data_IF_896785387656
#
_entry.id   IF_896785387656
#
_cell.length_a   1.000
_cell.length_b   1.000
_cell.length_c   1.000
_cell.angle_alpha   90.00
_cell.angle_beta   90.00
_cell.angle_gamma   90.00
#
_symmetry.space_group_name_H-M   'P 1'
#
loop_
_entity.id
_entity.type
_entity.pdbx_description
1 polymer ?
#
# COMPACT_ATOMS: atom_id res chain seq x y z
N UNK A 1 -5.73 51.15 13.68
CA UNK A 1 -4.73 49.99 14.12
C UNK A 1 -5.63 48.57 14.51
N UNK A 2 -6.54 48.20 14.01
CA UNK A 2 -7.41 46.99 14.17
C UNK A 2 -7.43 46.27 13.24
N UNK A 3 -6.96 46.98 11.91
CA UNK A 3 -7.01 45.88 10.38
C UNK A 3 -5.95 44.77 10.62
N UNK A 4 -4.98 44.66 11.31
CA UNK A 4 -3.80 43.85 11.21
C UNK A 4 -4.21 42.50 11.95
N UNK A 5 -4.78 42.78 13.11
CA UNK A 5 -5.32 41.50 14.21
C UNK A 5 -6.20 40.55 13.18
N UNK A 6 -7.22 41.12 12.58
CA UNK A 6 -8.33 40.97 11.90
C UNK A 6 -7.60 39.76 10.98
N UNK A 7 -6.68 40.43 10.03
CA UNK A 7 -6.13 39.74 8.92
C UNK A 7 -5.42 38.31 9.53
N UNK A 8 -4.34 38.37 10.77
CA UNK A 8 -4.25 37.37 11.36
C UNK A 8 -5.24 36.15 11.82
N UNK A 9 -5.93 36.25 12.32
CA UNK A 9 -6.91 35.28 12.77
C UNK A 9 -7.77 34.77 11.61
N UNK A 10 -7.82 35.57 10.25
CA UNK A 10 -8.07 34.81 9.19
C UNK A 10 -7.49 33.69 8.42
N UNK A 11 -6.07 34.02 8.85
CA UNK A 11 -5.19 33.00 8.22
C UNK A 11 -5.01 31.64 8.65
N UNK A 12 -4.89 31.60 10.38
CA UNK A 12 -5.42 30.85 11.13
C UNK A 12 -6.52 29.71 10.72
N UNK A 13 -7.74 30.04 10.54
CA UNK A 13 -8.36 29.83 9.96
C UNK A 13 -8.41 29.01 8.48
N UNK A 14 -7.49 29.31 7.90
CA UNK A 14 -6.94 28.78 6.59
C UNK A 14 -5.94 27.53 6.80
N UNK A 15 -5.23 27.89 7.88
CA UNK A 15 -4.24 26.64 8.28
C UNK A 15 -4.91 25.25 7.96
N UNK A 16 -5.36 24.62 6.93
CA UNK A 16 -6.58 23.62 6.52
C UNK A 16 -6.18 22.62 7.86
N UNK A 17 -7.29 21.45 8.23
CA UNK A 17 -7.03 20.60 9.27
C UNK A 17 -6.14 19.75 8.30
N UNK A 18 -4.93 18.98 8.78
CA UNK A 18 -4.27 17.86 7.94
C UNK A 18 -5.39 16.76 8.34
N UNK A 19 -5.67 16.06 6.99
CA UNK A 19 -6.74 15.30 7.05
C UNK A 19 -5.82 14.16 6.89
N UNK A 20 -5.63 13.38 8.35
CA UNK A 20 -4.70 12.40 8.36
C UNK A 20 -5.96 11.20 7.41
N UNK A 21 -5.15 10.23 6.69
CA UNK A 21 -6.04 9.29 6.28
C UNK A 21 -6.62 8.23 7.15
N UNK A 22 -8.19 7.80 6.51
CA UNK A 22 -8.79 7.15 7.49
C UNK A 22 -8.69 5.86 7.88
N UNK A 23 -8.12 5.01 6.52
CA UNK A 23 -7.37 3.74 6.76
C UNK A 23 -6.29 4.01 5.60
N UNK A 24 -5.38 2.52 5.47
CA UNK A 24 -4.50 2.60 4.68
C UNK A 24 -5.25 1.16 3.64
N UNK A 25 -4.73 0.88 2.32
CA UNK A 25 -4.50 -0.05 1.93
C UNK A 25 -3.37 -0.46 1.11
N UNK A 26 -3.29 -1.85 1.23
CA UNK A 26 -1.91 -2.69 0.76
C UNK A 26 -2.42 -3.30 0.26
N UNK A 27 -1.95 -3.21 -1.23
CA UNK A 27 -1.53 -4.13 -2.28
C UNK A 27 -0.45 -5.15 -2.21
N UNK A 28 -0.73 -6.09 -1.72
CA UNK A 28 -0.04 -7.68 -1.76
C UNK A 28 0.09 -8.51 -2.40
N UNK A 29 1.13 -8.50 -3.52
CA UNK A 29 1.34 -9.38 -4.84
C UNK A 29 2.35 -10.14 -4.19
N UNK A 30 2.96 -11.54 -4.64
CA UNK A 30 3.55 -12.95 -3.88
C UNK A 30 3.21 -14.07 -4.42
N UNK A 31 4.27 -14.84 -4.84
CA UNK A 31 4.09 -15.95 -5.65
C UNK A 31 3.50 -17.03 -4.57
N UNK A 32 2.47 -17.42 -4.82
CA UNK A 32 1.63 -18.34 -3.75
C UNK A 32 0.96 -19.29 -4.39
N UNK A 33 1.22 -19.28 -5.71
CA UNK A 33 1.13 -20.85 -6.10
C UNK A 33 2.82 -21.67 -6.84
N UNK A 34 2.69 -22.59 -7.70
CA UNK A 34 3.90 -23.61 -8.51
C UNK A 34 5.00 -23.33 -7.49
N UNK A 35 5.98 -23.88 -8.25
CA UNK A 35 7.57 -23.91 -7.55
C UNK A 35 8.13 -23.04 -6.61
N UNK A 36 7.63 -21.71 -6.72
CA UNK A 36 8.46 -20.37 -5.87
C UNK A 36 7.60 -20.32 -4.68
N UNK A 37 5.91 -21.00 -4.56
CA UNK A 37 5.04 -21.01 -3.32
C UNK A 37 5.28 -20.65 -2.51
N UNK A 38 6.20 -21.57 -1.87
CA UNK A 38 7.03 -22.07 -0.08
C UNK A 38 7.53 -20.14 0.11
N UNK A 39 8.42 -19.62 -0.86
CA UNK A 39 8.99 -18.26 0.15
C UNK A 39 7.82 -17.18 -0.37
N UNK A 40 6.55 -17.33 -1.02
CA UNK A 40 5.90 -16.33 -1.14
C UNK A 40 4.80 -16.58 0.31
N UNK A 41 4.25 -17.39 0.39
CA UNK A 41 3.57 -18.43 1.61
C UNK A 41 4.58 -17.76 3.10
N UNK A 42 5.47 -18.09 2.99
CA UNK A 42 6.19 -17.37 4.16
C UNK A 42 6.11 -15.83 4.60
N UNK A 43 6.61 -15.84 3.43
CA UNK A 43 6.28 -14.17 3.66
C UNK A 43 5.15 -13.31 3.71
N UNK A 44 4.53 -14.10 3.22
CA UNK A 44 2.90 -13.45 3.42
C UNK A 44 2.19 -13.88 4.82
N UNK A 45 2.48 -14.96 5.32
CA UNK A 45 2.03 -15.27 6.62
C UNK A 45 3.26 -14.40 7.81
N UNK A 46 4.23 -14.39 7.49
CA UNK A 46 5.25 -13.20 8.40
C UNK A 46 4.61 -12.07 8.06
N UNK A 47 3.87 -11.23 7.22
CA UNK A 47 3.53 -10.27 6.97
C UNK A 47 2.15 -9.96 8.08
N UNK A 48 1.17 -11.37 7.74
CA UNK A 48 -0.17 -11.45 8.47
C UNK A 48 0.22 -11.12 9.89
N UNK A 49 1.40 -12.01 10.60
CA UNK A 49 1.85 -12.20 11.92
C UNK A 49 1.76 -10.65 12.18
N UNK A 50 2.66 -10.29 11.70
CA UNK A 50 3.41 -8.57 11.60
C UNK A 50 1.72 -7.83 12.34
N UNK A 51 1.02 -7.95 11.16
CA UNK A 51 -0.09 -7.13 11.47
C UNK A 51 -0.95 -7.59 12.51
N UNK A 52 -1.29 -8.95 12.42
CA UNK A 52 -1.91 -9.05 14.09
C UNK A 52 -1.10 -8.49 15.18
N UNK A 53 0.52 -8.51 15.30
CA UNK A 53 0.68 -7.84 15.99
C UNK A 53 0.94 -6.58 16.56
N UNK A 54 0.49 -5.37 14.92
CA UNK A 54 0.28 -4.31 15.10
C UNK A 54 -1.72 -4.34 15.43
N UNK A 55 -2.21 -5.14 15.84
CA UNK A 55 -4.09 -5.45 16.04
C UNK A 55 -4.30 -4.42 14.46
N UNK A 56 -3.90 -5.14 13.70
CA UNK A 56 -4.65 -4.46 11.92
C UNK A 56 -4.28 -3.01 11.70
N UNK A 57 -3.52 -2.36 12.12
CA UNK A 57 -3.13 -1.15 11.71
C UNK A 57 -1.32 -1.14 11.76
N UNK A 58 -1.12 -0.12 10.40
CA UNK A 58 0.19 0.42 10.22
C UNK A 58 0.15 1.75 10.29
N UNK A 59 0.79 2.51 10.75
CA UNK A 59 1.10 3.81 11.37
C UNK A 59 -0.17 4.25 12.12
N UNK A 60 -0.58 3.30 13.54
CA UNK A 60 -1.61 3.70 13.85
C UNK A 60 -2.70 3.96 13.29
N UNK A 61 -2.90 3.52 11.75
CA UNK A 61 -4.10 3.77 10.80
C UNK A 61 -4.37 2.31 10.97
N UNK A 62 -6.15 1.77 10.25
CA UNK A 62 -6.10 0.61 10.05
C UNK A 62 -5.96 0.07 8.76
N UNK A 63 -5.10 -0.71 8.09
CA UNK A 63 -4.96 -0.93 7.14
C UNK A 63 -5.53 -2.52 6.62
N UNK A 64 -6.45 -2.61 5.27
CA UNK A 64 -6.69 -3.57 4.45
C UNK A 64 -5.93 -3.76 3.59
N UNK A 65 -5.64 -5.11 3.35
CA UNK A 65 -4.30 -5.68 2.74
C UNK A 65 -5.18 -6.80 1.82
N UNK A 66 -4.88 -6.35 0.33
CA UNK A 66 -5.91 -6.68 -0.72
C UNK A 66 -4.52 -7.59 -1.26
N UNK A 67 -4.49 -9.21 -1.28
CA UNK A 67 -3.62 -10.54 -1.31
C UNK A 67 -4.04 -10.69 -2.84
N UNK A 68 -3.03 -10.84 -4.21
CA UNK A 68 -2.89 -11.30 -5.22
C UNK A 68 -1.49 -12.77 -5.27
N UNK A 69 -1.60 -13.54 -6.24
CA UNK A 69 -1.19 -14.36 -6.67
C UNK A 69 0.01 -14.07 -7.90
N UNK A 70 0.83 -13.99 -8.00
CA UNK A 70 1.29 -13.52 -9.21
C UNK A 70 2.10 -14.88 -10.46
N UNK A 71 1.74 -16.63 -9.47
CA UNK A 71 1.92 -17.44 -10.61
C UNK A 71 3.23 -17.35 -10.84
N UNK A 72 4.22 -16.47 -10.18
CA UNK A 72 5.41 -16.36 -10.54
C UNK A 72 5.86 -16.39 -11.80
N UNK A 73 4.88 -15.16 -12.72
CA UNK A 73 4.87 -14.71 -14.03
C UNK A 73 4.60 -13.53 -13.87
N UNK A 74 5.50 -12.53 -14.93
CA UNK A 74 5.90 -11.16 -14.72
C UNK A 74 3.97 -10.82 -15.31
N UNK A 75 3.58 -11.51 -16.46
CA UNK A 75 2.46 -10.70 -17.35
C UNK A 75 1.12 -11.04 -15.63
N UNK A 76 1.07 -11.58 -14.99
CA UNK A 76 -0.06 -12.32 -14.15
C UNK A 76 0.32 -11.11 -13.30
N UNK A 77 1.48 -10.74 -12.55
CA UNK A 77 1.55 -9.96 -11.78
C UNK A 77 1.54 -8.63 -12.18
N UNK A 78 1.75 -7.72 -13.22
CA UNK A 78 1.46 -7.07 -14.19
C UNK A 78 -0.09 -6.71 -13.58
N UNK A 79 -0.78 -7.60 -14.09
CA UNK A 79 -2.56 -7.29 -14.20
C UNK A 79 -2.83 -7.44 -12.62
N UNK A 80 -2.43 -7.91 -12.00
CA UNK A 80 -2.73 -8.03 -10.36
C UNK A 80 -2.43 -6.22 -9.62
N UNK A 81 -1.14 -6.10 -10.32
CA UNK A 81 -0.76 -4.53 -9.38
C UNK A 81 -1.56 -3.69 -10.19
N UNK A 82 -1.71 -3.46 -11.66
CA UNK A 82 -2.77 -2.55 -12.60
C UNK A 82 -3.80 -2.38 -11.76
N UNK A 83 -4.81 -3.75 -11.16
CA UNK A 83 -6.06 -3.81 -10.77
C UNK A 83 -5.64 -3.07 -9.46
N UNK A 84 -4.66 -3.56 -8.56
CA UNK A 84 -4.49 -2.71 -7.04
C UNK A 84 -4.04 -0.79 -7.47
N UNK A 85 -3.47 -0.73 -8.58
CA UNK A 85 -3.24 0.73 -8.44
C UNK A 85 -4.67 1.68 -8.90
N UNK A 86 -4.87 1.11 -10.19
CA UNK A 86 -6.24 1.54 -11.00
C UNK A 86 -7.34 1.42 -10.63
N UNK A 87 -7.99 0.05 -9.82
CA UNK A 87 -9.21 -0.06 -9.79
C UNK A 87 -9.37 0.10 -8.01
N UNK A 88 -8.43 -0.31 -7.30
CA UNK A 88 -8.46 -0.50 -5.55
C UNK A 88 -8.02 0.10 -5.40
N UNK A 89 -7.01 1.48 -5.85
CA UNK A 89 -6.69 2.44 -5.14
C UNK A 89 -5.64 2.12 -3.61
N UNK A 90 -4.96 0.94 -3.64
CA UNK A 90 -3.83 0.76 -2.85
C UNK A 90 -2.94 2.30 -2.51
N UNK A 91 -2.41 2.72 -1.00
CA UNK A 91 -2.20 3.27 -0.78
C UNK A 91 -0.22 2.86 -1.24
N UNK A 92 -0.09 1.80 -0.65
CA UNK A 92 1.31 1.33 -0.89
C UNK A 92 1.42 -0.28 -1.76
N UNK A 93 2.54 -0.67 -2.06
CA UNK A 93 2.34 -2.11 -2.41
C UNK A 93 3.59 -3.13 -1.92
N UNK A 94 3.92 -4.40 -1.75
CA UNK A 94 5.08 -5.25 -1.34
C UNK A 94 4.56 -6.72 -1.63
N UNK A 95 5.49 -7.55 -0.99
CA UNK A 95 5.02 -8.84 -1.69
C UNK A 95 6.04 -9.05 -2.15
N UNK A 96 6.63 -8.98 -3.48
CA UNK A 96 7.27 -9.27 -4.69
C UNK A 96 8.22 -10.47 -4.17
N UNK A 97 8.33 -11.39 -4.61
CA UNK A 97 9.47 -12.46 -4.30
C UNK A 97 10.81 -12.37 -5.35
N UNK A 98 10.33 -12.26 -6.73
CA UNK A 98 11.21 -12.66 -7.41
C UNK A 98 11.81 -11.42 -8.40
N UNK A 99 13.08 -11.69 -8.59
CA UNK A 99 13.21 -9.73 -9.16
C UNK A 99 12.81 -9.80 -10.87
N UNK A 100 12.68 -10.86 -11.39
CA UNK A 100 12.14 -10.91 -12.58
C UNK A 100 10.68 -10.12 -12.49
N UNK A 101 9.83 -10.58 -11.41
CA UNK A 101 8.56 -10.02 -11.15
C UNK A 101 9.03 -8.28 -10.67
N UNK A 102 9.45 -8.23 -10.04
CA UNK A 102 10.01 -6.88 -9.51
C UNK A 102 10.31 -5.78 -10.87
N UNK A 103 10.78 -6.11 -11.52
CA UNK A 103 11.29 -5.98 -12.79
C UNK A 103 9.70 -4.92 -13.27
N UNK A 104 8.92 -5.98 -13.85
CA UNK A 104 7.69 -5.98 -14.57
C UNK A 104 6.73 -5.03 -14.04
N UNK A 105 6.57 -4.84 -12.64
CA UNK A 105 5.76 -4.32 -11.86
C UNK A 105 6.40 -3.21 -11.29
N UNK A 106 7.42 -2.93 -11.27
CA UNK A 106 8.07 -1.46 -10.77
C UNK A 106 7.77 -0.11 -11.51
N UNK A 107 8.17 0.10 -12.57
CA UNK A 107 7.73 1.21 -13.35
C UNK A 107 6.16 1.63 -13.17
N UNK A 108 5.19 0.68 -12.92
CA UNK A 108 4.36 1.40 -12.57
C UNK A 108 3.66 1.54 -10.97
N UNK A 109 4.62 0.95 -10.27
CA UNK A 109 4.02 1.16 -8.90
C UNK A 109 4.80 1.91 -8.14
N UNK A 110 6.34 2.74 -8.61
CA UNK A 110 7.07 3.79 -8.40
C UNK A 110 6.60 5.40 -9.16
N UNK A 111 5.63 5.21 -9.91
CA UNK A 111 5.28 6.61 -10.47
C UNK A 111 4.56 7.09 -9.70
#
# INVERSE_FOLDING_TARGET
>A
MPSRLTALAAALLLAGAAHAADSLKVGFVSTLSGPGAGLGVDIRDGFNLGMKQLNGKLGGLPAEVLIADDQQSPDVAKQAADKFLKKDKVDFMTGIVFSNIMLAVGPAVFQ
#
